data_IF_439694044171
#
_entry.id   IF_439694044171
#
_cell.length_a   1.000
_cell.length_b   1.000
_cell.length_c   1.000
_cell.angle_alpha   90.00
_cell.angle_beta   90.00
_cell.angle_gamma   90.00
#
_symmetry.space_group_name_H-M   'P 1'
#
loop_
_entity.id
_entity.type
_entity.pdbx_description
1 polymer ?
#
# COMPACT_ATOMS: atom_id res chain seq x y z
N UNK A 1 15.95 -3.32 0.13
CA UNK A 1 15.31 -2.52 1.10
C UNK A 1 15.45 -0.79 0.28
N UNK A 2 16.15 -0.56 -0.40
CA UNK A 2 15.95 0.22 -0.92
C UNK A 2 14.53 0.70 -2.28
N UNK A 3 14.91 -0.54 -2.88
CA UNK A 3 13.96 -0.49 -4.03
C UNK A 3 12.73 -0.61 -3.30
N UNK A 4 12.43 -1.21 -2.47
CA UNK A 4 11.58 -1.95 -1.49
C UNK A 4 10.58 -0.28 -1.34
N UNK A 5 11.32 0.32 -0.53
CA UNK A 5 10.76 1.70 0.07
C UNK A 5 10.20 2.51 -1.23
N UNK A 6 10.91 2.82 -2.09
CA UNK A 6 10.17 3.80 -3.12
C UNK A 6 8.99 3.41 -3.74
N UNK A 7 8.66 1.68 -3.89
CA UNK A 7 7.41 0.91 -4.53
C UNK A 7 6.60 1.03 -2.96
N UNK A 8 7.36 0.67 -1.76
CA UNK A 8 5.57 1.02 -0.60
C UNK A 8 5.56 2.29 -0.47
N UNK A 9 6.25 3.31 -1.05
CA UNK A 9 6.09 4.91 -0.44
C UNK A 9 4.67 5.09 -1.81
N UNK A 10 5.64 4.82 -2.72
CA UNK A 10 4.37 5.20 -4.31
C UNK A 10 2.64 4.54 -3.99
N UNK A 11 3.28 3.37 -3.85
CA UNK A 11 1.86 2.87 -3.14
C UNK A 11 1.09 3.08 -2.18
N UNK A 12 1.60 3.30 -0.88
CA UNK A 12 0.72 4.00 0.10
C UNK A 12 0.32 5.43 -0.60
N UNK A 13 1.33 6.36 -1.19
CA UNK A 13 0.17 7.27 -1.50
C UNK A 13 -1.06 6.95 -2.37
N UNK A 14 -0.92 6.01 -3.75
CA UNK A 14 -1.97 6.06 -4.33
C UNK A 14 -3.06 5.25 -3.96
N UNK A 15 -2.70 4.06 -2.83
CA UNK A 15 -3.56 4.09 -1.72
C UNK A 15 -4.67 5.28 -0.92
N UNK A 16 -3.53 6.07 -0.11
CA UNK A 16 -3.97 7.05 0.61
C UNK A 16 -4.89 7.80 -0.25
N UNK A 17 -4.86 8.28 -1.51
CA UNK A 17 -5.57 9.23 -2.30
C UNK A 17 -6.61 8.46 -3.15
N UNK A 18 -6.37 7.34 -3.27
CA UNK A 18 -8.02 6.50 -3.96
C UNK A 18 -8.88 6.09 -2.96
N UNK A 19 -8.31 5.79 -1.60
CA UNK A 19 -9.52 5.11 -0.78
C UNK A 19 -10.40 6.64 -0.59
N UNK A 20 -10.25 7.94 -0.18
CA UNK A 20 -11.13 8.46 0.18
C UNK A 20 -12.11 8.75 -0.66
N UNK A 21 -11.73 8.84 -1.84
CA UNK A 21 -12.45 9.55 -3.36
C UNK A 21 -13.13 8.17 -3.72
N UNK A 22 -12.39 7.23 -3.33
CA UNK A 22 -13.70 5.66 -3.23
C UNK A 22 -15.08 5.47 -2.53
N UNK A 23 -14.78 5.80 -1.35
CA UNK A 23 -15.28 6.07 -0.24
C UNK A 23 -16.74 6.89 -0.30
N UNK A 24 -15.90 8.21 -0.66
CA UNK A 24 -16.75 9.59 -1.21
C UNK A 24 -17.80 8.90 -2.75
N UNK A 25 -17.43 8.52 -3.18
CA UNK A 25 -18.35 7.92 -4.32
C UNK A 25 -19.35 6.60 -3.90
N UNK A 26 -19.15 6.01 -2.87
CA UNK A 26 -19.74 5.05 -2.54
C UNK A 26 -20.88 5.42 -1.31
N UNK A 27 -20.63 6.69 -1.21
CA UNK A 27 -21.68 7.36 -0.12
C UNK A 27 -21.46 7.47 1.51
N UNK A 28 -19.86 6.68 1.47
CA UNK A 28 -19.81 6.08 2.72
C UNK A 28 -18.45 7.31 3.30
N UNK A 29 -18.71 7.73 4.59
CA UNK A 29 -18.03 8.59 4.91
C UNK A 29 -16.59 8.60 5.02
N UNK A 30 -15.98 9.21 4.61
CA UNK A 30 -14.17 9.01 4.42
C UNK A 30 -13.36 9.75 6.17
N UNK A 31 -14.10 10.15 6.53
CA UNK A 31 -13.18 10.44 7.76
C UNK A 31 -13.62 9.21 8.86
N UNK A 32 -14.46 9.27 8.72
CA UNK A 32 -14.55 7.13 9.86
C UNK A 32 -13.75 5.92 9.28
N UNK A 33 -13.43 6.14 7.81
CA UNK A 33 -12.76 4.92 7.53
C UNK A 33 -11.43 5.25 6.58
N UNK A 34 -11.15 6.11 6.73
CA UNK A 34 -9.81 6.33 6.14
C UNK A 34 -8.89 5.99 7.22
N UNK A 35 -8.47 6.41 8.02
CA UNK A 35 -6.86 6.36 8.60
C UNK A 35 -6.84 5.17 9.25
N UNK A 36 -7.81 4.44 9.84
CA UNK A 36 -7.51 2.86 9.59
C UNK A 36 -7.28 1.61 9.28
N UNK A 37 -8.65 1.96 8.08
CA UNK A 37 -8.70 1.28 6.98
C UNK A 37 -6.66 1.39 6.18
N UNK A 38 -6.63 2.63 5.97
CA UNK A 38 -5.65 3.05 4.94
C UNK A 38 -4.27 2.20 5.50
N UNK A 39 -4.36 2.40 6.39
CA UNK A 39 -2.89 2.12 7.70
C UNK A 39 -3.11 0.45 7.70
N UNK A 40 -3.60 0.01 7.92
CA UNK A 40 -3.96 -1.79 7.91
C UNK A 40 -3.42 -2.21 6.13
N UNK A 41 -4.72 -1.28 5.41
CA UNK A 41 -4.03 -2.12 3.87
C UNK A 41 -2.61 -1.55 3.64
N UNK A 42 -2.28 -0.70 3.61
CA UNK A 42 -1.12 -0.56 3.51
C UNK A 42 0.48 -1.19 4.17
N UNK A 43 -0.10 -1.64 5.54
CA UNK A 43 0.99 -2.31 6.10
C UNK A 43 0.81 -3.90 5.55
N UNK A 44 -0.28 -4.74 5.34
CA UNK A 44 -0.41 -5.87 4.71
C UNK A 44 -0.39 -5.85 3.29
N UNK A 45 -0.21 -4.83 2.50
CA UNK A 45 0.30 -4.82 1.42
C UNK A 45 1.55 -4.43 1.44
N UNK A 46 2.20 -3.98 1.86
CA UNK A 46 3.26 -3.23 1.80
C UNK A 46 4.48 -4.46 2.07
N UNK A 47 4.14 -5.20 3.13
CA UNK A 47 4.74 -6.44 3.59
C UNK A 47 4.77 -7.62 2.36
N UNK A 48 3.36 -7.61 1.52
CA UNK A 48 3.67 -8.19 0.57
C UNK A 48 4.24 -8.24 -0.89
N UNK A 49 4.42 -6.82 -0.75
CA UNK A 49 5.65 -5.87 -2.13
C UNK A 49 6.83 -6.44 -1.62
N UNK A 50 7.19 -6.24 0.34
CA UNK A 50 8.53 -6.65 0.41
C UNK A 50 8.47 -7.88 0.16
N UNK A 51 8.38 -9.01 0.44
CA UNK A 51 8.71 -10.24 0.32
C UNK A 51 8.44 -11.07 -1.29
N UNK A 52 7.76 -10.25 -2.07
CA UNK A 52 8.07 -10.14 -3.26
C UNK A 52 9.08 -9.41 -4.04
N UNK A 53 9.47 -8.45 -3.41
CA UNK A 53 10.50 -8.00 -4.00
C UNK A 53 11.86 -8.59 -3.53
N UNK A 54 11.73 -8.93 -2.08
CA UNK A 54 13.30 -9.84 -1.86
C UNK A 54 12.98 -11.17 -2.43
N UNK A 55 12.28 -11.48 -2.76
CA UNK A 55 12.12 -12.86 -3.74
C UNK A 55 12.91 -12.47 -4.98
N UNK A 56 12.16 -12.01 -5.46
CA UNK A 56 12.40 -11.38 -6.78
C UNK A 56 14.17 -11.05 -6.94
N UNK A 57 14.73 -10.57 -6.15
CA UNK A 57 15.99 -9.71 -6.17
C UNK A 57 16.80 -11.23 -5.63
N UNK A 58 16.42 -12.07 -4.66
CA UNK A 58 17.11 -13.24 -4.11
C UNK A 58 17.23 -14.36 -5.06
N UNK A 59 15.85 -14.75 -5.56
CA UNK A 59 15.58 -15.48 -6.80
C UNK A 59 16.75 -14.85 -8.14
N UNK A 60 16.88 -13.84 -8.79
CA UNK A 60 18.18 -13.25 -9.60
C UNK A 60 18.94 -13.14 -9.68
N UNK A 61 19.75 -13.48 -8.14
CA UNK A 61 20.76 -13.92 -7.76
C UNK A 61 21.66 -15.14 -8.11
N UNK A 62 20.95 -16.06 -7.97
CA UNK A 62 21.17 -17.03 -8.86
C UNK A 62 21.27 -17.30 -10.53
#
# INVERSE_FOLDING_TARGET
>A
VAVTIIVVCTWANAVGATIPLAAQRLGIDPTVVSAPLITTLVDASGLFIYFSVAHLMVAGLH
#
